data_IF_991930832242
#
_entry.id   IF_991930832242
#
_cell.length_a   1.000
_cell.length_b   1.000
_cell.length_c   1.000
_cell.angle_alpha   90.00
_cell.angle_beta   90.00
_cell.angle_gamma   90.00
#
_symmetry.space_group_name_H-M   'P 1'
#
loop_
_entity.id
_entity.type
_entity.pdbx_description
1 polymer ?
#
# COMPACT_ATOMS: atom_id res chain seq x y z
N UNK A 1 3.51 -13.51 -6.88
CA UNK A 1 3.82 -12.56 -6.79
C UNK A 1 5.54 -12.58 -6.39
N UNK A 2 6.39 -13.76 -6.37
CA UNK A 2 7.54 -13.97 -6.74
C UNK A 2 8.52 -13.28 -8.31
N UNK A 3 7.53 -13.31 -9.49
CA UNK A 3 7.43 -13.22 -10.53
C UNK A 3 8.56 -12.23 -10.92
N UNK A 4 9.92 -11.90 -10.40
CA UNK A 4 10.89 -11.17 -11.06
C UNK A 4 12.15 -11.11 -9.80
N UNK A 5 12.39 -12.50 -9.66
CA UNK A 5 13.91 -12.23 -9.36
C UNK A 5 15.30 -11.67 -9.58
N UNK A 6 14.77 -11.63 -11.09
CA UNK A 6 15.54 -10.58 -12.14
C UNK A 6 15.39 -8.71 -12.12
N UNK A 7 14.53 -8.52 -11.47
CA UNK A 7 14.43 -7.19 -11.04
C UNK A 7 14.83 -6.71 -9.57
N UNK A 8 15.23 -7.98 -8.69
CA UNK A 8 16.19 -7.92 -7.49
C UNK A 8 17.59 -8.03 -7.65
N UNK A 9 17.65 -8.79 -8.66
CA UNK A 9 19.38 -8.89 -9.21
C UNK A 9 20.11 -7.93 -9.72
N UNK A 10 18.55 -7.08 -9.99
CA UNK A 10 19.18 -5.29 -10.65
C UNK A 10 19.73 -4.80 -9.97
N UNK A 11 18.87 -4.34 -8.86
CA UNK A 11 19.19 -3.33 -7.38
C UNK A 11 20.75 -4.32 -6.37
N UNK A 12 20.50 -5.87 -6.65
CA UNK A 12 21.50 -6.17 -5.43
C UNK A 12 22.91 -5.91 -6.06
N UNK A 13 22.99 -6.34 -7.43
CA UNK A 13 24.52 -6.09 -8.04
C UNK A 13 25.32 -4.51 -7.66
N UNK A 14 24.08 -3.73 -7.78
CA UNK A 14 24.42 -2.64 -7.80
C UNK A 14 24.28 -1.90 -6.07
N UNK A 15 24.57 -2.44 -4.97
CA UNK A 15 24.70 -2.39 -3.38
C UNK A 15 23.51 -2.32 -2.89
N UNK A 16 21.96 -2.40 -3.56
CA UNK A 16 21.42 -2.35 -2.46
C UNK A 16 20.89 -3.50 -1.85
N UNK A 17 20.48 -3.79 -0.97
CA UNK A 17 19.71 -4.36 -0.26
C UNK A 17 18.40 -4.59 -0.53
N UNK A 18 17.50 -5.59 -0.76
CA UNK A 18 16.22 -5.63 -1.29
C UNK A 18 15.50 -6.38 -0.14
N UNK A 19 14.48 -5.39 0.60
CA UNK A 19 13.22 -6.69 1.21
C UNK A 19 12.25 -6.23 0.99
N UNK A 20 11.55 -7.48 0.85
CA UNK A 20 9.95 -8.05 0.41
C UNK A 20 9.10 -8.22 1.57
N UNK A 21 8.43 -7.33 1.32
CA UNK A 21 7.40 -6.90 2.92
C UNK A 21 5.95 -7.86 2.14
N UNK A 22 5.54 -8.40 3.03
CA UNK A 22 3.94 -8.99 2.79
C UNK A 22 2.76 -7.93 3.77
N UNK A 23 1.68 -7.67 3.97
CA UNK A 23 0.84 -6.65 4.01
C UNK A 23 -0.22 -7.90 5.16
N UNK A 24 -1.01 -7.14 6.12
CA UNK A 24 -1.76 -8.19 6.87
C UNK A 24 -3.01 -9.27 5.96
N UNK A 25 -2.70 -10.32 6.54
CA UNK A 25 -3.12 -11.89 5.75
C UNK A 25 -2.61 -11.63 4.12
N UNK A 26 -1.41 -11.35 4.30
CA UNK A 26 -0.78 -12.42 2.94
C UNK A 26 0.44 -12.71 3.27
N UNK A 27 0.75 -13.75 2.52
CA UNK A 27 2.15 -14.43 2.67
C UNK A 27 2.62 -15.05 4.18
N UNK A 28 1.58 -15.53 4.87
CA UNK A 28 1.73 -15.91 6.16
C UNK A 28 1.71 -14.78 7.21
N UNK A 29 1.22 -13.55 6.54
CA UNK A 29 1.27 -12.54 7.63
C UNK A 29 -0.25 -13.20 8.59
N UNK A 30 -0.28 -12.82 10.06
CA UNK A 30 -1.66 -12.07 10.21
C UNK A 30 -2.23 -10.96 10.35
N UNK A 31 -3.80 -11.25 10.88
CA UNK A 31 -4.73 -10.51 10.44
C UNK A 31 -5.54 -10.70 9.08
N UNK A 32 -6.20 -9.39 8.95
CA UNK A 32 -6.99 -9.21 7.69
C UNK A 32 -6.64 -8.14 6.54
N UNK A 33 -6.68 -8.83 5.56
CA UNK A 33 -5.83 -7.24 4.56
C UNK A 33 -7.64 -5.95 4.44
N UNK A 34 -7.15 -4.78 4.65
CA UNK A 34 -8.43 -4.04 4.45
C UNK A 34 -7.97 -2.77 3.66
N UNK A 35 -7.88 -2.86 2.88
CA UNK A 35 -7.64 -1.78 1.22
C UNK A 35 -7.64 -0.45 1.61
N UNK A 36 -6.87 -0.02 1.45
CA UNK A 36 -6.07 1.78 1.60
C UNK A 36 -6.72 2.32 3.11
N UNK A 37 -6.46 0.85 4.43
CA UNK A 37 -6.84 1.36 5.56
C UNK A 37 -5.87 1.80 5.73
N UNK A 38 -5.89 2.42 7.17
CA UNK A 38 -4.34 3.00 7.82
C UNK A 38 -3.63 1.86 8.68
N UNK A 39 -3.91 0.63 8.97
CA UNK A 39 -3.59 -0.54 9.26
C UNK A 39 -2.63 -0.64 8.24
N UNK A 40 -3.05 -1.21 7.06
CA UNK A 40 -2.44 -1.75 5.55
C UNK A 40 -1.25 -0.32 5.32
N UNK A 41 -1.23 0.94 5.79
CA UNK A 41 -0.59 1.39 5.46
C UNK A 41 0.77 1.77 6.84
N UNK A 42 0.54 1.78 7.61
CA UNK A 42 1.48 1.53 8.95
C UNK A 42 2.02 0.45 9.03
N UNK A 43 1.75 -0.98 8.77
CA UNK A 43 2.11 -2.08 8.65
C UNK A 43 3.75 -1.96 7.95
N UNK A 44 3.46 -1.10 6.29
CA UNK A 44 4.64 -0.85 5.60
C UNK A 44 5.47 0.26 6.05
N UNK A 45 5.04 1.35 6.76
CA UNK A 45 5.44 2.63 7.56
C UNK A 45 6.24 1.26 8.26
N UNK A 46 6.43 0.25 9.52
CA UNK A 46 7.14 0.18 10.26
C UNK A 46 8.11 -1.03 9.79
N UNK A 47 7.70 -1.46 8.63
CA UNK A 47 9.06 -1.99 7.90
C UNK A 47 10.36 -0.93 7.53
N UNK A 48 9.74 -0.16 6.79
CA UNK A 48 10.60 1.54 6.61
C UNK A 48 11.52 1.93 8.86
N UNK A 49 10.73 2.05 9.54
CA UNK A 49 11.16 2.60 10.21
C UNK A 49 11.87 1.49 11.07
N UNK A 50 11.97 0.12 10.97
CA UNK A 50 12.95 -1.14 11.33
C UNK A 50 14.49 -0.92 10.35
N UNK A 51 14.01 -0.48 9.35
CA UNK A 51 15.25 -0.51 8.26
C UNK A 51 15.87 0.94 8.31
N UNK A 52 15.20 2.09 9.04
CA UNK A 52 16.24 3.09 9.76
C UNK A 52 16.85 3.14 10.62
N UNK A 53 16.02 1.89 11.53
CA UNK A 53 16.69 1.56 12.97
C UNK A 53 15.72 2.16 14.02
N UNK A 54 14.71 3.07 13.92
CA UNK A 54 13.62 3.98 15.13
C UNK A 54 12.59 2.51 15.25
N UNK A 55 13.03 1.23 15.03
CA UNK A 55 11.87 0.19 15.50
C UNK A 55 12.59 -0.84 15.37
N UNK A 56 12.10 -1.90 16.80
CA UNK A 56 12.65 -3.27 16.62
C UNK A 56 11.81 -4.28 15.98
N UNK A 57 12.22 -5.23 15.30
CA UNK A 57 11.45 -6.00 14.70
C UNK A 57 11.52 -7.49 15.14
N UNK A 58 11.11 -8.62 15.55
CA UNK A 58 10.73 -9.80 15.68
C UNK A 58 10.89 -10.96 15.00
N UNK A 59 12.06 -12.04 15.14
CA UNK A 59 12.18 -12.98 14.25
C UNK A 59 11.21 -14.57 14.27
N UNK A 60 10.65 -14.12 15.94
CA UNK A 60 9.25 -15.06 16.16
C UNK A 60 8.17 -14.60 16.57
N UNK A 61 7.14 -15.12 16.22
CA UNK A 61 5.50 -14.75 16.40
C UNK A 61 5.25 -14.09 17.76
N UNK A 62 6.13 -14.89 18.94
CA UNK A 62 6.20 -14.27 20.44
C UNK A 62 6.52 -13.49 21.33
N UNK A 63 7.50 -12.58 19.82
CA UNK A 63 8.06 -10.97 20.54
C UNK A 63 9.20 -11.55 21.21
N UNK A 64 9.84 -12.75 21.04
CA UNK A 64 11.07 -12.88 22.21
C UNK A 64 12.61 -12.58 21.19
N UNK A 65 12.32 -12.92 20.07
CA UNK A 65 13.50 -12.77 19.72
C UNK A 65 13.74 -11.38 18.47
N UNK A 66 14.55 -10.22 19.54
CA UNK A 66 14.27 -9.36 18.71
C UNK A 66 15.98 -9.20 17.62
N UNK A 67 14.86 -8.31 16.59
CA UNK A 67 15.91 -8.49 15.29
C UNK A 67 16.36 -6.83 15.44
N UNK A 68 17.03 -6.35 14.10
CA UNK A 68 17.89 -5.36 13.84
C UNK A 68 18.39 -5.23 12.74
N UNK A 69 18.22 -4.09 11.70
CA UNK A 69 18.26 -3.95 10.69
C UNK A 69 19.81 -3.34 10.82
N UNK A 70 20.87 -4.12 11.18
CA UNK A 70 22.22 -3.21 11.47
C UNK A 70 23.10 -3.36 10.67
N UNK A 71 22.76 -4.11 9.47
CA UNK A 71 23.29 -3.84 7.98
C UNK A 71 22.52 -3.06 7.02
N UNK A 72 21.45 -2.30 7.50
CA UNK A 72 20.58 -1.30 6.61
C UNK A 72 21.68 -0.05 7.00
N UNK A 73 21.98 1.19 5.95
CA UNK A 73 22.21 2.31 5.90
C UNK A 73 21.46 3.61 6.53
N UNK A 74 20.12 3.16 7.12
CA UNK A 74 18.72 3.87 7.57
C UNK A 74 18.48 4.28 6.23
N UNK A 75 18.73 4.56 4.96
CA UNK A 75 17.95 5.21 3.50
C UNK A 75 17.22 4.23 3.34
N UNK A 76 15.93 4.28 2.79
CA UNK A 76 15.07 3.29 2.24
C UNK A 76 14.44 3.90 0.97
N UNK A 77 14.27 3.53 -0.03
CA UNK A 77 13.78 3.61 -1.25
C UNK A 77 12.14 2.61 -1.16
N UNK A 78 11.24 3.02 -1.63
CA UNK A 78 10.56 2.09 -1.61
C UNK A 78 9.69 2.26 -3.29
N UNK A 79 9.25 0.88 -3.85
CA UNK A 79 8.74 0.96 -4.93
C UNK A 79 8.09 -0.39 -5.06
N UNK A 80 6.85 -0.25 -6.35
CA UNK A 80 6.03 -1.29 -6.70
C UNK A 80 5.17 -1.05 -7.56
N UNK A 81 4.20 -2.12 -8.15
CA UNK A 81 3.18 -1.40 -9.30
C UNK A 81 1.71 -1.99 -8.61
N UNK A 82 0.76 -1.48 -9.76
CA UNK A 82 -0.63 -1.52 -9.10
C UNK A 82 -0.45 -1.22 -8.00
N UNK A 83 -1.37 -2.24 -6.96
CA UNK A 83 -1.64 -2.08 -5.98
C UNK A 83 -0.73 -2.11 -4.96
N UNK A 84 0.83 -2.74 -4.73
CA UNK A 84 1.77 -2.79 -4.35
C UNK A 84 2.73 -1.21 -4.95
N UNK A 85 2.07 -0.37 -6.01
CA UNK A 85 2.26 0.69 -6.60
C UNK A 85 1.47 1.69 -5.31
N UNK A 86 1.17 1.54 -5.29
CA UNK A 86 0.06 2.43 -3.73
C UNK A 86 0.72 2.70 -2.48
N UNK A 87 1.13 1.55 -2.09
CA UNK A 87 2.22 1.47 -0.87
C UNK A 87 3.31 2.41 -1.00
N UNK A 88 4.05 2.50 -1.72
CA UNK A 88 4.92 4.07 -1.54
C UNK A 88 4.09 5.39 -1.49
N UNK A 89 2.88 5.70 -2.40
CA UNK A 89 2.21 7.05 -1.73
C UNK A 89 1.42 6.79 -0.09
N UNK A 90 1.13 5.91 -0.07
CA UNK A 90 0.42 5.61 1.65
C UNK A 90 1.12 5.84 2.45
N UNK A 91 2.94 5.34 2.56
CA UNK A 91 3.58 5.56 3.44
C UNK A 91 4.44 6.65 3.86
N UNK A 92 4.84 7.61 2.38
CA UNK A 92 5.17 8.68 2.09
C UNK A 92 4.43 9.87 2.54
N UNK A 93 3.07 10.13 2.76
CA UNK A 93 2.21 10.29 3.30
C UNK A 93 2.20 10.62 4.83
N UNK A 94 2.67 9.66 5.56
CA UNK A 94 3.10 9.47 7.30
C UNK A 94 4.16 10.53 7.88
N UNK A 95 5.01 11.16 6.60
CA UNK A 95 6.12 11.63 6.80
C UNK A 95 7.57 10.83 7.18
N UNK A 96 7.27 9.49 7.64
CA UNK A 96 7.71 8.33 7.81
C UNK A 96 9.44 8.65 7.48
N UNK A 97 10.60 8.71 8.84
CA UNK A 97 12.06 9.50 8.82
C UNK A 97 12.57 8.19 8.08
N UNK A 98 13.35 7.98 7.49
CA UNK A 98 14.82 6.85 6.49
C UNK A 98 13.68 6.67 5.02
N UNK A 99 12.91 7.02 4.66
CA UNK A 99 12.59 7.10 3.78
C UNK A 99 12.85 8.27 2.36
N UNK A 100 13.71 8.06 1.75
CA UNK A 100 14.11 8.63 0.90
C UNK A 100 13.89 9.29 -0.23
N UNK A 101 13.17 8.09 -1.09
CA UNK A 101 12.54 8.18 -2.16
C UNK A 101 11.30 7.12 -2.72
N UNK A 102 10.55 7.25 -3.50
CA UNK A 102 9.63 6.45 -3.69
C UNK A 102 9.57 6.32 -5.07
N UNK A 103 8.75 5.25 -5.56
CA UNK A 103 8.75 5.21 -7.41
C UNK A 103 7.55 4.13 -7.33
N UNK A 104 6.43 5.14 -6.87
CA UNK A 104 4.94 3.90 -7.17
C UNK A 104 4.78 3.88 -9.23
N UNK A 105 4.33 2.76 -9.21
CA UNK A 105 4.27 2.15 -10.69
C UNK A 105 2.50 1.99 -10.88
N UNK A 106 2.44 2.61 -11.65
CA UNK A 106 0.92 2.84 -11.27
C UNK A 106 0.09 2.52 -10.45
N UNK A 107 0.40 2.96 -9.35
CA UNK A 107 0.05 3.92 -8.06
C UNK A 107 -1.49 4.33 -7.90
N UNK A 108 -2.34 3.81 -6.79
CA UNK A 108 -3.63 4.54 -6.45
C UNK A 108 -3.13 5.34 -5.59
N UNK A 109 -3.68 6.91 -5.79
CA UNK A 109 -3.77 7.67 -5.08
C UNK A 109 -4.77 8.36 -4.31
N UNK A 110 -5.97 7.45 -4.81
CA UNK A 110 -6.84 8.01 -3.63
C UNK A 110 -8.29 6.72 -4.16
N UNK A 111 -8.79 5.87 -3.22
CA UNK A 111 -9.17 4.63 -3.87
C UNK A 111 -10.63 4.57 -3.98
N UNK A 112 -11.33 5.85 -3.37
CA UNK A 112 -12.94 6.73 -3.94
C UNK A 112 -12.15 6.82 -5.33
N UNK A 113 -11.93 7.89 -5.47
CA UNK A 113 -11.71 8.24 -7.13
C UNK A 113 -11.04 6.81 -7.97
N UNK A 114 -10.34 5.88 -7.27
CA UNK A 114 -10.65 4.76 -8.29
C UNK A 114 -11.69 3.88 -8.67
N UNK A 115 -12.73 3.86 -7.54
CA UNK A 115 -13.75 3.22 -7.52
C UNK A 115 -15.19 3.87 -8.43
N UNK A 116 -15.20 5.40 -8.08
CA UNK A 116 -16.31 6.21 -8.15
C UNK A 116 -15.68 7.21 -9.05
N UNK A 117 -15.23 7.41 -10.26
CA UNK A 117 -14.58 8.31 -10.91
C UNK A 117 -16.25 9.45 -10.99
N UNK A 118 -15.56 10.80 -10.23
CA UNK A 118 -16.69 12.01 -10.77
C UNK A 118 -18.09 11.62 -10.12
N UNK A 119 -18.30 10.48 -9.09
CA UNK A 119 -19.72 10.04 -8.63
C UNK A 119 -20.30 8.85 -9.39
N UNK A 120 -19.74 8.80 -10.31
CA UNK A 120 -19.98 7.29 -11.10
C UNK A 120 -19.41 6.45 -11.13
N UNK A 121 -19.73 5.40 -10.89
CA UNK A 121 -19.05 3.99 -10.29
C UNK A 121 -18.10 3.42 -12.02
N UNK A 122 -16.97 3.31 -11.94
CA UNK A 122 -16.10 2.74 -12.94
C UNK A 122 -17.15 1.03 -13.39
N UNK A 123 -16.60 0.03 -14.20
CA UNK A 123 -16.91 -0.99 -14.92
C UNK A 123 -16.72 -1.88 -13.60
N UNK A 124 -16.32 -1.47 -12.45
CA UNK A 124 -15.95 -2.58 -11.49
C UNK A 124 -16.90 -2.79 -10.21
N UNK A 125 -17.91 -3.89 -9.83
CA UNK A 125 -18.13 -3.93 -8.80
C UNK A 125 -17.98 -3.24 -7.54
N UNK A 126 -18.85 -2.89 -6.96
CA UNK A 126 -18.93 -1.62 -5.68
C UNK A 126 -17.79 -2.34 -4.29
N UNK A 127 -18.53 -3.52 -4.44
CA UNK A 127 -17.57 -4.41 -3.36
C UNK A 127 -16.33 -5.26 -3.91
N UNK A 128 -15.86 -4.88 -4.95
CA UNK A 128 -14.54 -5.12 -5.44
C UNK A 128 -13.40 -5.36 -4.69
N UNK A 129 -13.58 -4.19 -4.02
CA UNK A 129 -12.17 -3.60 -3.04
C UNK A 129 -11.75 -4.73 -2.27
N UNK A 130 -13.00 -4.87 -1.18
CA UNK A 130 -13.17 -5.59 0.07
C UNK A 130 -13.34 -7.22 -0.65
N UNK A 131 -13.85 -7.63 -1.42
CA UNK A 131 -14.78 -8.79 -1.49
C UNK A 131 -13.80 -9.58 -2.52
N UNK A 132 -13.36 -8.66 -3.43
CA UNK A 132 -12.12 -9.42 -4.30
C UNK A 132 -10.91 -9.07 -4.38
N UNK A 133 -10.54 -7.79 -4.59
CA UNK A 133 -9.16 -7.68 -4.01
C UNK A 133 -8.56 -7.75 -3.17
N UNK A 134 -8.93 -7.31 -2.30
CA UNK A 134 -8.68 -8.51 -0.65
C UNK A 134 -8.62 -9.69 -0.85
N UNK A 135 -9.65 -10.65 -1.15
CA UNK A 135 -9.37 -11.97 -1.50
C UNK A 135 -8.61 -12.22 -2.31
N UNK A 136 -7.83 -12.09 -3.32
CA UNK A 136 -6.84 -12.28 -4.28
C UNK A 136 -5.77 -12.16 -3.82
N UNK A 137 -5.51 -11.09 -3.37
CA UNK A 137 -3.90 -10.01 -2.23
C UNK A 137 -3.80 -10.94 -1.35
N UNK A 138 -4.95 -11.89 -0.45
CA UNK A 138 -4.54 -12.29 0.55
C UNK A 138 -4.18 -13.53 0.48
N UNK A 139 -2.83 -14.30 0.47
CA UNK A 139 -2.10 -15.74 0.43
C UNK A 139 -3.12 -16.61 1.54
N UNK A 140 -3.51 -15.80 2.37
CA UNK A 140 -4.23 -16.57 3.66
C UNK A 140 -5.24 -17.48 3.23
N UNK A 141 -6.19 -16.68 1.91
CA UNK A 141 -7.71 -17.34 1.78
C UNK A 141 -7.16 -18.73 1.00
N UNK A 142 -6.35 -19.00 0.23
CA UNK A 142 -5.68 -20.04 -0.25
C UNK A 142 -4.63 -20.91 0.62
N UNK A 143 -4.56 -20.73 1.78
CA UNK A 143 -3.77 -21.58 2.71
C UNK A 143 -4.68 -22.54 3.04
N UNK A 144 -3.59 -23.71 2.80
CA UNK A 144 -4.59 -25.30 3.70
C UNK A 144 -4.71 -24.95 4.87
N UNK A 145 -3.55 -24.51 5.16
CA UNK A 145 -3.22 -24.77 6.66
C UNK A 145 -3.99 -24.11 7.52
N UNK A 146 -5.01 -23.29 6.96
CA UNK A 146 -6.13 -22.75 7.50
C UNK A 146 -7.44 -23.32 7.91
N UNK A 147 -7.71 -23.58 9.39
CA UNK A 147 -8.96 -24.18 9.22
C UNK A 147 -10.55 -23.21 9.13
N UNK A 148 -11.43 -24.18 8.86
CA UNK A 148 -12.84 -23.83 8.61
C UNK A 148 -13.04 -22.15 9.17
N UNK A 149 -12.96 -22.40 10.61
CA UNK A 149 -13.48 -20.86 11.98
C UNK A 149 -12.73 -20.07 10.94
N UNK A 150 -11.05 -20.06 10.78
CA UNK A 150 -10.34 -18.84 9.81
C UNK A 150 -10.67 -18.88 8.84
N UNK A 151 -11.36 -19.11 8.32
CA UNK A 151 -11.87 -18.90 6.09
C UNK A 151 -13.01 -18.38 6.75
N UNK A 152 -14.20 -18.99 7.71
CA UNK A 152 -15.06 -17.88 7.96
C UNK A 152 -15.18 -17.05 8.44
N UNK A 153 -14.17 -17.04 9.45
CA UNK A 153 -13.63 -15.49 10.12
C UNK A 153 -13.79 -14.35 8.81
N UNK A 154 -12.26 -14.35 7.97
CA UNK A 154 -11.94 -14.08 7.08
C UNK A 154 -13.06 -13.30 5.99
N UNK A 155 -13.73 -14.70 5.54
CA UNK A 155 -15.02 -14.24 4.86
C UNK A 155 -15.93 -13.11 5.53
N UNK A 156 -16.13 -13.26 6.40
CA UNK A 156 -17.11 -12.47 7.39
C UNK A 156 -16.71 -10.91 7.55
N UNK A 157 -15.13 -10.87 7.72
CA UNK A 157 -14.74 -9.66 8.09
C UNK A 157 -14.65 -8.92 6.60
N UNK A 158 -14.42 -9.63 5.47
CA UNK A 158 -14.74 -9.25 4.12
C UNK A 158 -15.94 -8.82 3.62
N UNK A 159 -17.12 -9.14 3.91
CA UNK A 159 -17.95 -9.54 3.96
C UNK A 159 -18.45 -8.02 4.91
N UNK A 160 -18.41 -7.64 5.99
CA UNK A 160 -18.64 -6.44 6.41
C UNK A 160 -18.04 -5.32 6.00
N UNK A 161 -16.62 -5.25 5.33
CA UNK A 161 -16.20 -4.25 4.85
C UNK A 161 -17.32 -4.11 3.12
N UNK A 162 -17.17 -4.77 2.89
CA UNK A 162 -18.43 -4.81 1.58
C UNK A 162 -19.67 -3.96 2.08
N UNK A 163 -20.20 -4.32 2.77
CA UNK A 163 -21.76 -3.64 3.54
C UNK A 163 -21.66 -2.23 3.58
N UNK A 164 -20.33 -2.02 4.48
CA UNK A 164 -20.14 -0.93 4.59
C UNK A 164 -19.77 0.31 3.48
N UNK A 165 -18.99 -0.63 2.66
CA UNK A 165 -18.66 0.50 1.43
C UNK A 165 -19.90 0.34 0.67
N UNK A 166 -20.79 -0.37 0.38
CA UNK A 166 -22.34 -0.45 0.04
C UNK A 166 -23.13 0.57 0.07
N UNK A 167 -23.00 1.18 1.48
CA UNK A 167 -23.65 2.17 2.60
C UNK A 167 -23.64 3.34 2.15
N UNK A 168 -21.89 3.72 1.70
CA UNK A 168 -21.61 5.02 1.22
C UNK A 168 -22.08 5.10 -0.02
N UNK A 169 -22.47 4.26 -0.94
CA UNK A 169 -23.21 4.75 -2.17
C UNK A 169 -22.24 4.67 -3.04
N UNK A 170 -22.25 6.48 -4.04
CA UNK A 170 -21.94 6.62 -4.80
C UNK A 170 -20.75 7.67 -4.03
N UNK A 171 -21.25 8.50 -3.14
CA UNK A 171 -20.53 9.32 -2.30
C UNK A 171 -19.66 8.90 -1.55
N UNK A 172 -19.02 10.22 -1.29
CA UNK A 172 -17.52 10.37 -0.78
C UNK A 172 -17.90 9.79 1.17
N UNK A 173 -17.61 9.07 1.54
CA UNK A 173 -18.09 9.10 3.22
C UNK A 173 -16.41 9.52 3.42
N UNK A 174 -16.15 10.59 4.27
CA UNK A 174 -14.62 10.28 4.62
C UNK A 174 -14.32 9.16 5.82
N UNK A 175 -15.55 8.91 6.24
CA UNK A 175 -14.88 8.06 7.53
C UNK A 175 -14.65 6.37 7.06
N UNK A 176 -15.00 6.32 5.50
CA UNK A 176 -14.72 5.19 5.15
C UNK A 176 -13.80 5.24 4.02
N UNK A 177 -13.43 6.49 3.12
CA UNK A 177 -12.44 6.63 2.10
C UNK A 177 -11.34 7.21 2.69
N UNK A 178 -11.34 8.22 3.70
CA UNK A 178 -10.53 9.55 4.41
C UNK A 178 -8.94 8.53 4.48
N UNK A 179 -8.79 7.39 4.62
CA UNK A 179 -7.42 6.50 5.26
C UNK A 179 -6.65 6.22 3.70
N UNK A 180 -7.84 6.00 2.74
CA UNK A 180 -7.42 5.68 1.19
C UNK A 180 -7.13 6.39 0.36
N UNK A 181 -7.37 8.00 0.66
CA UNK A 181 -7.45 9.11 0.31
C UNK A 181 -6.05 10.10 0.35
N UNK A 182 -4.94 9.46 0.07
CA UNK A 182 -3.49 10.10 0.54
C UNK A 182 -3.58 11.45 -0.13
N UNK A 183 -3.85 11.84 -0.95
CA UNK A 183 -3.55 13.17 -0.99
C UNK A 183 -4.11 14.23 -0.27
N UNK A 184 -4.87 13.94 0.49
CA UNK A 184 -5.14 14.48 2.06
C UNK A 184 -4.11 15.15 3.00
N UNK A 185 -2.78 14.03 2.40
CA UNK A 185 -1.56 14.34 3.12
C UNK A 185 -0.39 14.21 2.82
N UNK A 186 -0.79 14.76 1.16
CA UNK A 186 0.40 15.04 0.58
C UNK A 186 1.59 16.02 0.86
N UNK A 187 0.89 16.95 1.33
CA UNK A 187 1.83 17.66 2.56
C UNK A 187 3.17 17.39 3.54
N UNK A 188 2.50 16.28 4.01
CA UNK A 188 3.71 15.14 4.43
C UNK A 188 4.79 14.69 4.14
N UNK A 189 4.41 14.45 2.67
CA UNK A 189 5.73 14.01 1.84
C UNK A 189 6.64 14.33 1.82
N UNK A 190 8.01 13.97 2.87
CA UNK A 190 9.04 14.75 2.68
C UNK A 190 10.34 13.77 1.74
N UNK A 191 10.17 12.69 0.74
CA UNK A 191 10.88 12.22 0.26
C UNK A 191 10.70 12.74 -1.12
N UNK A 192 11.77 12.16 -1.82
CA UNK A 192 11.39 12.44 -3.55
C UNK A 192 10.45 11.20 -4.14
N UNK A 193 10.10 11.67 -5.34
CA UNK A 193 9.04 10.85 -5.85
C UNK A 193 9.17 10.98 -7.49
N UNK A 194 9.38 9.68 -8.34
CA UNK A 194 9.33 9.33 -9.37
C UNK A 194 8.03 8.35 -9.75
N UNK A 195 6.77 9.40 -10.35
CA UNK A 195 5.83 8.75 -10.71
C UNK A 195 5.69 7.97 -12.20
N UNK A 196 5.86 6.66 -12.08
CA UNK A 196 5.37 6.05 -13.54
C UNK A 196 3.96 5.89 -13.50
N UNK A 197 3.30 5.97 -15.16
CA UNK A 197 2.11 5.34 -15.45
C UNK A 197 1.80 5.66 -16.58
N UNK A 198 1.62 3.93 -16.95
CA UNK A 198 0.80 4.14 -18.82
C UNK A 198 -0.29 4.47 -19.22
N UNK A 199 -0.27 5.50 -20.48
CA UNK A 199 -1.25 6.64 -20.56
C UNK A 199 -2.35 5.38 -20.82
N UNK A 200 -2.31 4.20 -21.02
CA UNK A 200 -3.02 3.50 -21.99
C UNK A 200 -3.42 2.08 -20.75
N UNK A 201 -3.32 2.74 -19.43
CA UNK A 201 -4.00 2.00 -18.21
C UNK A 201 -5.07 1.66 -17.97
N UNK A 202 -5.94 0.62 -18.26
CA UNK A 202 -7.37 1.09 -18.23
C UNK A 202 -7.90 0.48 -16.97
N UNK A 203 -6.79 -0.39 -16.49
CA UNK A 203 -6.94 -1.02 -14.70
C UNK A 203 -6.73 0.20 -13.76
N UNK A 204 -5.77 0.82 -13.55
CA UNK A 204 -5.47 1.79 -12.81
C UNK A 204 -5.29 3.32 -13.77
N UNK A 205 -6.30 4.14 -13.27
CA UNK A 205 -6.52 5.38 -14.18
C UNK A 205 -5.49 6.56 -14.55
N UNK A 206 -5.09 6.63 -15.25
CA UNK A 206 -4.40 7.95 -15.24
C UNK A 206 -4.35 8.99 -14.64
N UNK A 207 -5.89 9.78 -13.81
CA UNK A 207 -5.78 10.07 -13.06
C UNK A 207 -5.21 9.81 -11.47
N UNK A 208 -4.90 8.94 -11.14
CA UNK A 208 -4.50 8.89 -10.20
C UNK A 208 -2.90 9.00 -10.37
N UNK A 209 -1.94 9.31 -11.48
CA UNK A 209 -0.97 10.05 -11.57
C UNK A 209 -1.57 11.04 -11.40
N UNK A 210 -1.75 12.03 -12.40
CA UNK A 210 -2.42 13.52 -12.37
C UNK A 210 -2.42 13.82 -11.07
N UNK A 211 -3.66 13.48 -10.20
CA UNK A 211 -4.39 13.91 -8.84
C UNK A 211 -2.58 14.02 -8.32
N UNK A 212 -2.21 12.60 -7.66
CA UNK A 212 -0.67 12.60 -6.71
C UNK A 212 0.32 13.82 -7.19
N UNK A 213 0.70 13.93 -8.58
CA UNK A 213 1.78 14.65 -9.34
C UNK A 213 1.34 15.96 -8.85
N UNK A 214 -0.30 16.64 -9.15
CA UNK A 214 -0.48 18.31 -8.82
C UNK A 214 -0.63 18.15 -7.26
N UNK A 215 -1.13 17.40 -6.40
CA UNK A 215 -0.57 17.60 -5.37
C UNK A 215 0.72 18.03 -4.95
N UNK A 216 1.57 17.10 -5.34
CA UNK A 216 3.23 17.27 -4.87
C UNK A 216 4.04 18.46 -5.47
N UNK A 217 3.29 18.63 -6.90
CA UNK A 217 4.05 19.86 -7.13
C UNK A 217 3.54 21.33 -5.89
N UNK A 218 2.17 21.45 -5.74
CA UNK A 218 1.77 22.47 -4.69
C UNK A 218 2.17 22.33 -3.17
N UNK A 219 2.54 21.47 -2.92
CA UNK A 219 3.16 20.91 -1.47
C UNK A 219 4.45 21.34 -1.09
N UNK A 220 5.32 20.60 -2.47
CA UNK A 220 6.89 20.93 -1.99
C UNK A 220 7.31 21.91 -2.38
N UNK A 221 8.34 22.89 -2.26
CA UNK A 221 8.85 23.45 -2.46
C UNK A 221 9.99 23.38 -4.04
N UNK A 222 9.56 23.79 -5.79
CA UNK A 222 10.03 23.72 -6.59
C UNK A 222 11.87 23.26 -6.31
N UNK A 223 12.53 22.49 -7.13
CA UNK A 223 14.13 23.03 -7.20
C UNK A 223 14.18 23.48 -7.62
N UNK A 224 13.45 24.87 -8.45
CA UNK A 224 13.75 25.78 -9.52
C UNK A 224 13.39 27.14 -8.69
N UNK A 225 12.80 27.07 -7.80
CA UNK A 225 12.93 28.69 -6.79
C UNK A 225 14.03 28.69 -6.28
#
# INVERSE_FOLDING_TARGET
>A
VYENLDNFNYYLVRGFAVVVSAGFGALGSDGFNYVGSEYERDAFKFVVEWLHGDRVAYADREGKIQTKADWSNGNVAMTGRSYAGTMPFAVATTGVEGLKTIVPVAGIADWYTQQNMQGAQRYWPKEMLNSFLAYFCSSRYNDETLSEKQLDDIAAFHHELSLQQLKCGFDYDPEFWGAGNYRLHADQIKCSALIVHGFNDENVSTKQFEMMHTCLLYTSPSPRD
#
